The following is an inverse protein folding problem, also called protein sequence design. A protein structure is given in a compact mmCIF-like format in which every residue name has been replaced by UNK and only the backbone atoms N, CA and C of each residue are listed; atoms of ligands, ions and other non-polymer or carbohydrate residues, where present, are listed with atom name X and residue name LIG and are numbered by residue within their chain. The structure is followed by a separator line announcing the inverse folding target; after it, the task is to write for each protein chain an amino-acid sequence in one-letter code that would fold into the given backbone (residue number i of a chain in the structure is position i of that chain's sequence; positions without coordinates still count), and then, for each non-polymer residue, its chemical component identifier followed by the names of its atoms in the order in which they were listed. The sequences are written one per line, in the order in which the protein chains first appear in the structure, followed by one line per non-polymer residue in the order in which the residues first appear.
data_IF_553082313202
#
_entry.id   IF_553082313202
#
_cell.length_a   1.000
_cell.length_b   1.000
_cell.length_c   1.000
_cell.angle_alpha   90.00
_cell.angle_beta   90.00
_cell.angle_gamma   90.00
#
_symmetry.space_group_name_H-M   'P 1'
#
loop_
_entity.id
_entity.type
_entity.pdbx_description
1 polymer ?
#
# COMPACT_ATOMS: atom_id res chain seq x y z
N UNK A 1 11.51 -14.76 12.46
CA UNK A 1 11.72 -15.06 10.59
C UNK A 1 11.11 -16.63 10.50
N UNK A 2 10.17 -17.11 9.81
CA UNK A 2 9.94 -18.10 9.09
C UNK A 2 11.15 -19.06 8.67
N UNK A 3 11.31 -20.43 9.34
CA UNK A 3 12.31 -20.92 8.96
C UNK A 3 12.44 -21.59 7.38
N UNK A 4 11.48 -21.63 6.90
CA UNK A 4 11.27 -21.86 5.79
C UNK A 4 11.29 -21.30 4.36
N UNK A 5 10.91 -19.99 5.00
CA UNK A 5 10.98 -18.45 3.49
C UNK A 5 11.55 -17.32 3.85
N UNK A 6 12.26 -17.24 5.48
CA UNK A 6 12.83 -15.88 5.80
C UNK A 6 11.96 -15.05 6.11
N UNK A 7 10.91 -14.98 5.84
CA UNK A 7 9.67 -13.91 5.90
C UNK A 7 9.44 -13.95 7.39
N UNK A 8 9.27 -12.66 8.13
CA UNK A 8 8.41 -12.03 9.19
C UNK A 8 7.00 -13.21 9.21
N UNK A 9 6.91 -13.85 10.47
CA UNK A 9 6.15 -14.49 11.07
C UNK A 9 4.56 -13.96 11.40
N UNK A 10 5.22 -12.49 12.33
CA UNK A 10 5.06 -11.09 12.64
C UNK A 10 5.18 -9.67 11.73
N UNK A 11 4.12 -9.81 11.24
CA UNK A 11 4.00 -8.59 9.80
C UNK A 11 2.73 -8.05 10.51
N UNK A 12 2.86 -6.22 9.83
CA UNK A 12 1.67 -5.78 10.41
C UNK A 12 0.88 -6.22 9.04
N UNK A 13 -0.44 -6.05 9.49
CA UNK A 13 -1.59 -6.63 8.40
C UNK A 13 -2.59 -5.39 8.70
N UNK A 14 -3.62 -5.22 7.55
CA UNK A 14 -5.51 -4.49 8.17
C UNK A 14 -4.86 -3.44 8.13
N UNK A 15 -5.74 -2.71 9.53
CA UNK A 15 -5.35 -1.61 10.22
C UNK A 15 -4.08 -0.97 10.29
N UNK A 16 -2.85 -1.53 10.82
CA UNK A 16 -1.75 -1.62 10.80
C UNK A 16 -1.18 -1.11 9.56
N UNK A 17 -1.73 -1.72 8.34
CA UNK A 17 -0.85 -1.47 7.38
C UNK A 17 -1.71 0.03 6.65
N UNK A 18 -2.92 -0.19 6.78
CA UNK A 18 -3.90 1.44 6.59
C UNK A 18 -3.22 2.52 7.33
N UNK A 19 -2.82 2.55 8.51
CA UNK A 19 -2.62 4.08 9.00
C UNK A 19 -1.05 4.27 9.14
N UNK A 20 -0.01 3.16 8.92
CA UNK A 20 0.99 3.64 8.27
C UNK A 20 0.92 4.14 7.07
N UNK A 21 0.32 3.12 6.06
CA UNK A 21 -0.17 3.84 4.46
C UNK A 21 -0.52 5.85 4.57
N UNK A 22 -1.25 5.81 4.96
CA UNK A 22 -2.35 7.16 5.88
C UNK A 22 -1.37 8.40 6.17
N UNK A 23 -0.67 7.65 6.91
CA UNK A 23 0.63 8.53 7.35
C UNK A 23 1.60 8.97 6.78
N UNK A 24 2.15 8.25 5.93
CA UNK A 24 3.19 8.08 5.04
C UNK A 24 2.92 8.18 3.34
N UNK A 25 1.61 8.71 3.03
CA UNK A 25 1.07 8.93 1.99
C UNK A 25 1.47 10.79 2.19
N UNK A 26 1.84 10.77 0.80
CA UNK A 26 2.28 12.25 0.10
C UNK A 26 2.01 12.59 -1.14
N UNK A 27 1.36 13.70 -1.14
CA UNK A 27 1.55 14.00 -2.47
C UNK A 27 2.56 14.98 -3.19
N UNK A 28 3.47 14.27 -3.96
CA UNK A 28 4.57 15.65 -4.22
C UNK A 28 4.09 15.91 -5.92
N UNK A 29 3.61 16.29 -6.04
CA UNK A 29 2.87 16.65 -7.08
C UNK A 29 2.38 18.18 -6.85
N UNK A 30 2.19 18.14 -4.98
CA UNK A 30 1.27 19.07 -5.06
C UNK A 30 1.52 20.76 -5.40
N UNK A 31 0.99 21.09 -6.31
CA UNK A 31 1.66 22.71 -7.23
C UNK A 31 1.91 23.68 -6.30
N UNK A 32 2.06 23.45 -4.61
CA UNK A 32 3.24 24.56 -3.66
C UNK A 32 4.58 24.71 -4.40
N UNK A 33 4.66 26.17 -5.00
CA UNK A 33 5.77 26.34 -5.38
C UNK A 33 6.62 26.22 -3.89
N UNK A 34 8.06 25.77 -4.45
CA UNK A 34 9.03 25.57 -3.56
C UNK A 34 9.32 27.07 -2.55
N UNK A 35 9.04 28.10 -2.73
CA UNK A 35 8.83 29.70 -2.31
C UNK A 35 7.90 29.23 -0.77
N UNK A 36 6.84 28.75 -0.67
CA UNK A 36 5.96 28.85 -0.26
C UNK A 36 5.98 27.75 1.14
N UNK A 37 7.15 26.79 0.65
CA UNK A 37 6.72 25.90 1.35
C UNK A 37 7.78 25.70 2.88
N UNK A 38 7.30 25.66 4.16
CA UNK A 38 7.69 25.88 5.25
C UNK A 38 8.59 25.04 5.70
N UNK A 39 9.96 25.65 6.13
CA UNK A 39 10.89 25.43 6.61
C UNK A 39 11.28 24.93 7.75
N UNK A 40 11.64 23.88 8.51
CA UNK A 40 12.08 23.64 9.45
C UNK A 40 13.57 23.10 9.99
N UNK A 41 14.00 23.80 10.84
CA UNK A 41 15.46 23.34 11.05
C UNK A 41 15.98 22.34 11.45
N UNK A 42 14.87 21.52 11.92
CA UNK A 42 14.74 19.93 12.89
C UNK A 42 14.03 18.95 12.96
N UNK A 43 13.72 17.72 12.76
CA UNK A 43 12.26 17.13 12.91
C UNK A 43 11.42 17.64 13.61
N UNK A 44 11.78 17.69 15.10
CA UNK A 44 11.31 17.99 16.40
C UNK A 44 10.74 19.19 16.19
N UNK A 45 11.12 19.80 15.42
CA UNK A 45 10.57 21.89 15.30
C UNK A 45 9.03 21.25 14.13
N UNK A 46 9.37 20.25 13.05
CA UNK A 46 8.04 19.92 12.39
C UNK A 46 7.05 19.68 13.19
N UNK A 47 7.52 18.25 14.11
CA UNK A 47 6.38 17.59 15.04
C UNK A 47 5.91 18.58 15.74
N UNK A 48 6.34 19.24 16.22
CA UNK A 48 6.22 20.46 17.50
C UNK A 48 5.07 21.58 16.77
N UNK A 49 5.47 21.88 15.59
CA UNK A 49 4.40 22.84 14.91
C UNK A 49 3.60 22.00 13.79
N UNK A 50 3.17 20.56 14.06
CA UNK A 50 2.18 19.92 14.05
C UNK A 50 1.08 19.77 15.03
N UNK A 51 1.96 19.60 16.45
CA UNK A 51 0.94 19.28 17.69
C UNK A 51 0.31 20.61 17.98
N UNK A 52 0.77 21.69 17.98
CA UNK A 52 0.28 23.01 17.51
C UNK A 52 -0.97 23.53 16.65
N UNK A 53 -0.67 22.63 15.64
CA UNK A 53 -1.60 22.38 14.08
C UNK A 53 -1.47 23.78 13.47
N UNK A 54 -0.19 24.27 13.51
CA UNK A 54 0.15 25.48 12.56
C UNK A 54 0.05 24.30 11.21
N UNK A 55 0.58 23.03 11.30
CA UNK A 55 1.13 22.54 9.92
C UNK A 55 0.02 21.04 10.34
N UNK A 56 -0.03 20.53 8.64
CA UNK A 56 -1.32 19.83 8.53
C UNK A 56 -0.77 18.59 8.22
N UNK A 57 -0.87 16.93 8.78
CA UNK A 57 0.19 15.72 8.56
C UNK A 57 0.42 15.56 6.83
N UNK A 58 -0.07 15.85 5.95
CA UNK A 58 0.30 15.58 4.78
C UNK A 58 0.97 16.84 3.77
N UNK A 59 1.03 18.16 4.62
CA UNK A 59 1.65 19.14 4.24
C UNK A 59 3.48 19.42 3.81
N UNK A 60 3.68 19.52 2.46
CA UNK A 60 4.65 19.52 1.79
C UNK A 60 5.83 20.12 2.94
N UNK A 61 6.77 19.87 3.58
CA UNK A 61 7.70 20.68 4.48
C UNK A 61 9.59 20.65 3.67
N UNK A 62 10.42 21.20 4.30
CA UNK A 62 11.34 21.28 4.15
C UNK A 62 12.23 20.88 5.11
N UNK A 63 12.78 19.81 5.64
CA UNK A 63 13.48 20.02 6.73
C UNK A 63 15.03 20.12 6.40
N UNK A 64 16.14 21.00 7.08
CA UNK A 64 16.88 21.32 6.29
C UNK A 64 18.22 20.66 7.21
N UNK A 65 18.29 19.93 7.98
CA UNK A 65 18.98 19.40 8.43
C UNK A 65 18.69 17.84 9.31
N UNK A 66 19.29 16.93 8.95
CA UNK A 66 18.94 15.60 9.59
C UNK A 66 20.03 15.68 10.23
N UNK A 67 20.08 14.73 11.87
CA UNK A 67 21.46 14.03 12.81
C UNK A 67 22.44 14.00 11.84
N UNK A 68 21.86 13.17 10.68
CA UNK A 68 22.95 12.81 9.36
C UNK A 68 23.95 13.63 8.81
N UNK A 69 23.59 15.08 9.12
CA UNK A 69 23.99 15.55 8.13
C UNK A 69 23.67 16.18 6.61
N UNK A 70 22.83 15.63 6.33
CA UNK A 70 22.41 15.50 4.63
C UNK A 70 21.66 16.46 4.82
N UNK A 71 21.98 17.03 3.27
CA UNK A 71 21.03 18.30 2.26
C UNK A 71 19.46 18.19 2.98
N UNK A 72 18.86 19.80 2.74
CA UNK A 72 17.73 19.70 2.72
C UNK A 72 16.92 19.25 1.88
N UNK A 73 15.70 18.30 2.40
CA UNK A 73 15.36 17.51 1.26
C UNK A 73 13.50 18.13 1.51
N UNK A 74 12.61 18.10 0.56
CA UNK A 74 10.94 17.98 0.84
C UNK A 74 11.23 16.20 1.52
N UNK A 75 9.74 16.83 2.60
CA UNK A 75 8.92 15.62 3.45
C UNK A 75 7.86 15.93 3.58
N UNK A 76 6.94 15.36 4.26
CA UNK A 76 5.60 15.34 5.01
C UNK A 76 5.99 15.39 6.14
N UNK A 77 5.49 15.51 7.71
CA UNK A 77 5.22 15.68 9.27
C UNK A 77 4.85 13.93 9.30
N UNK A 78 3.49 13.78 8.43
CA UNK A 78 3.64 12.18 8.45
C UNK A 78 4.56 11.27 8.68
N UNK A 79 5.61 11.49 7.41
CA UNK A 79 6.99 10.31 7.37
C UNK A 79 7.93 10.97 8.37
N UNK A 80 8.27 12.27 8.72
CA UNK A 80 8.95 12.49 10.05
C UNK A 80 8.25 11.46 11.08
N UNK A 81 7.43 11.50 11.76
CA UNK A 81 6.75 10.71 12.43
C UNK A 81 7.32 9.49 12.89
N UNK A 82 6.71 9.18 11.01
CA UNK A 82 7.34 7.75 11.00
C UNK A 82 8.57 7.01 11.47
N UNK A 83 9.80 7.88 11.14
CA UNK A 83 10.98 7.68 11.03
C UNK A 83 11.01 7.74 12.53
N UNK A 84 10.44 8.40 13.71
CA UNK A 84 11.11 8.70 15.21
C UNK A 84 10.79 7.12 15.50
N UNK A 85 10.27 6.31 14.64
CA UNK A 85 9.95 5.16 15.46
C UNK A 85 10.73 4.13 15.27
N UNK A 86 11.68 4.40 14.04
CA UNK A 86 12.82 3.36 13.36
C UNK A 86 14.02 3.60 14.42
N UNK A 87 14.77 2.72 14.22
CA UNK A 87 15.97 2.62 15.25
C UNK A 87 17.39 3.32 14.05
N UNK A 88 18.04 3.73 14.90
CA UNK A 88 19.18 4.19 14.04
C UNK A 88 19.92 3.98 12.70
N UNK A 89 20.21 2.33 13.24
CA UNK A 89 20.69 1.57 11.91
C UNK A 89 19.70 1.68 10.53
N UNK A 90 18.50 1.91 10.44
CA UNK A 90 17.90 2.28 9.32
C UNK A 90 17.57 3.31 8.99
N UNK A 91 18.29 3.81 7.69
CA UNK A 91 18.42 5.04 7.31
C UNK A 91 16.84 6.23 7.12
N UNK A 92 16.45 7.61 7.15
CA UNK A 92 15.41 7.57 6.90
C UNK A 92 14.70 7.73 5.72
N UNK A 93 13.30 7.10 6.00
CA UNK A 93 12.56 6.41 4.97
C UNK A 93 11.58 7.41 4.32
N UNK A 94 11.94 8.42 3.05
CA UNK A 94 11.04 9.37 2.34
C UNK A 94 9.89 8.77 1.56
N UNK A 95 9.51 7.64 1.69
CA UNK A 95 8.32 7.41 0.68
C UNK A 95 7.13 6.49 1.26
N UNK A 96 6.26 6.59 0.87
CA UNK A 96 4.47 6.34 0.94
C UNK A 96 5.10 4.63 1.32
N UNK A 97 4.41 4.46 2.65
CA UNK A 97 4.36 3.20 3.12
C UNK A 97 3.42 1.73 2.94
N UNK A 98 3.84 0.91 1.79
CA UNK A 98 2.76 0.11 1.95
C UNK A 98 3.07 -1.35 2.85
N UNK A 99 2.57 -2.18 2.69
CA UNK A 99 2.62 -3.84 3.19
C UNK A 99 4.12 -4.47 3.26
N UNK A 100 4.20 -4.32 1.76
CA UNK A 100 5.59 -5.01 1.21
C UNK A 100 6.75 -4.25 1.71
N UNK A 101 6.84 -2.92 1.67
CA UNK A 101 7.91 -1.85 2.20
C UNK A 101 7.96 -2.47 4.11
N UNK A 102 6.78 -2.28 4.79
CA UNK A 102 6.65 -2.52 5.86
C UNK A 102 7.64 -3.97 6.58
N UNK A 103 7.21 -5.13 5.79
CA UNK A 103 7.76 -6.63 6.12
C UNK A 103 9.47 -6.44 5.78
N UNK A 104 9.65 -5.54 4.63
CA UNK A 104 11.05 -5.27 4.34
C UNK A 104 12.03 -4.60 5.75
N UNK A 105 11.16 -3.30 6.17
CA UNK A 105 11.91 -2.53 7.17
C UNK A 105 12.13 -3.94 8.37
N UNK A 106 10.94 -4.56 8.88
CA UNK A 106 11.16 -5.88 9.77
C UNK A 106 12.13 -6.48 9.67
N UNK A 107 12.20 -6.49 8.49
CA UNK A 107 13.62 -8.04 8.26
C UNK A 107 14.64 -7.09 8.40
N UNK A 108 15.09 -6.09 7.70
CA UNK A 108 16.21 -5.14 8.07
C UNK A 108 16.72 -5.01 9.18
N UNK A 109 15.59 -4.55 10.05
CA UNK A 109 15.73 -4.41 11.32
C UNK A 109 16.06 -5.67 12.24
N UNK A 110 15.61 -6.50 11.96
CA UNK A 110 15.97 -8.01 12.09
C UNK A 110 17.46 -8.44 12.24
N UNK A 111 18.16 -8.03 11.16
CA UNK A 111 19.64 -8.47 10.40
C UNK A 111 20.29 -7.55 11.23
N UNK A 112 19.87 -6.38 11.37
CA UNK A 112 20.97 -5.56 11.70
C UNK A 112 20.80 -5.06 13.17
N UNK A 113 19.79 -5.49 14.18
CA UNK A 113 19.61 -4.70 15.06
C UNK A 113 18.83 -6.10 16.33
N UNK A 114 18.91 -5.93 17.43
CA UNK A 114 19.03 -7.59 18.54
C UNK A 114 16.92 -7.65 18.30
N UNK A 115 16.70 -8.88 18.95
CA UNK A 115 15.13 -9.44 19.23
C UNK A 115 14.62 -8.49 19.52
N UNK A 116 15.07 -7.24 21.02
CA UNK A 116 14.49 -6.76 21.70
C UNK A 116 14.13 -5.22 21.18
N UNK A 117 14.62 -4.88 20.20
CA UNK A 117 14.68 -3.48 19.24
C UNK A 117 13.92 -4.13 18.38
N UNK A 118 13.68 -5.01 17.45
CA UNK A 118 12.99 -5.56 16.44
C UNK A 118 11.25 -5.78 17.11
N UNK A 119 11.35 -5.92 18.36
CA UNK A 119 10.18 -6.17 19.50
C UNK A 119 9.42 -4.68 19.04
N UNK A 120 10.60 -3.71 19.88
CA UNK A 120 9.75 -2.48 20.07
C UNK A 120 9.47 -2.29 19.26
N UNK A 121 10.22 -1.90 17.49
CA UNK A 121 9.89 -1.64 16.12
C UNK A 121 8.35 -2.19 16.03
N UNK A 122 8.19 -3.53 16.29
CA UNK A 122 7.31 -3.83 16.22
C UNK A 122 5.66 -3.43 16.89
N UNK A 123 6.07 -3.39 18.29
CA UNK A 123 4.93 -2.25 18.81
C UNK A 123 5.06 -1.14 18.77
N UNK A 124 5.85 -0.46 18.75
CA UNK A 124 5.49 0.83 17.85
C UNK A 124 4.97 1.61 16.26
N UNK A 125 5.20 0.34 15.66
CA UNK A 125 3.97 0.19 14.20
C UNK A 125 2.66 0.24 14.36
N UNK A 126 2.75 -0.99 15.52
CA UNK A 126 1.39 -1.39 16.07
C UNK A 126 0.10 -0.45 16.49
N UNK A 127 1.10 0.65 17.26
CA UNK A 127 0.76 1.57 18.50
C UNK A 127 -0.18 2.84 17.45
N UNK A 128 1.39 3.34 16.24
CA UNK A 128 1.01 4.25 15.27
C UNK A 128 -0.01 3.84 14.28
N UNK A 129 -0.06 2.43 13.61
CA UNK A 129 -0.96 1.95 12.49
C UNK A 129 -2.00 2.25 13.00
N UNK A 130 -2.60 1.79 14.70
CA UNK A 130 -3.76 1.84 15.17
C UNK A 130 -4.14 3.48 15.42
N UNK A 131 -3.12 4.17 15.75
CA UNK A 131 -3.54 5.98 16.04
C UNK A 131 -3.99 6.47 14.86
N UNK A 132 -3.17 6.24 13.75
CA UNK A 132 -3.48 6.66 12.47
C UNK A 132 -4.09 6.53 11.41
N UNK A 133 -4.76 5.24 11.94
CA UNK A 133 -5.59 4.27 10.74
C UNK A 133 -7.38 5.16 11.61
N UNK A 134 -7.43 5.11 12.74
CA UNK A 134 -8.50 5.84 13.98
C UNK A 134 -8.52 7.05 13.09
N UNK A 135 -7.74 8.01 13.13
CA UNK A 135 -7.29 9.10 12.49
C UNK A 135 -7.74 9.14 11.09
N UNK A 136 -7.69 8.82 10.62
CA UNK A 136 -7.91 8.86 8.80
C UNK A 136 -9.25 8.82 8.57
N UNK A 137 -9.86 8.31 9.91
CA UNK A 137 -11.95 8.13 9.52
C UNK A 137 -11.99 7.45 8.26
N UNK A 138 -11.03 6.74 7.53
CA UNK A 138 -11.60 5.98 6.15
C UNK A 138 -12.88 4.85 6.43
N UNK A 139 -13.63 5.08 5.99
CA UNK A 139 -14.75 4.31 5.39
C UNK A 139 -14.68 3.83 3.88
N UNK A 140 -15.39 2.48 4.11
CA UNK A 140 -16.03 1.89 2.66
C UNK A 140 -17.40 1.91 2.63
N UNK A 141 -17.77 2.10 1.89
CA UNK A 141 -19.11 2.05 1.32
C UNK A 141 -19.62 1.41 -0.49
N UNK A 142 -20.78 0.38 -0.29
CA UNK A 142 -20.69 -0.23 -1.80
C UNK A 142 -20.94 0.59 -2.84
N UNK A 143 -21.29 1.54 -2.54
CA UNK A 143 -21.42 2.98 -3.70
C UNK A 143 -20.04 3.13 -4.25
N UNK A 144 -18.82 3.03 -3.65
CA UNK A 144 -17.30 3.54 -3.66
C UNK A 144 -16.88 1.70 -4.55
N UNK A 145 -17.67 1.32 -4.54
CA UNK A 145 -17.11 -0.12 -5.51
C UNK A 145 -17.40 0.25 -7.14
N UNK A 146 -16.87 0.23 -7.67
CA UNK A 146 -17.37 1.03 -9.21
C UNK A 146 -16.57 -0.27 -10.23
N UNK A 147 -18.08 -0.59 -11.21
CA UNK A 147 -18.01 -1.60 -11.96
C UNK A 147 -17.42 -1.12 -13.02
N UNK A 148 -16.07 -1.57 -13.55
CA UNK A 148 -15.36 -1.52 -15.06
C UNK A 148 -16.48 -1.33 -16.09
N UNK A 149 -16.27 -0.67 -16.87
CA UNK A 149 -17.42 -0.51 -18.26
C UNK A 149 -16.57 -1.54 -18.92
N UNK A 150 -15.65 -2.42 -19.18
CA UNK A 150 -15.41 -2.98 -19.52
C UNK A 150 -15.99 -4.92 -19.54
N UNK A 151 -16.58 -4.85 -18.10
CA UNK A 151 -17.18 -6.13 -17.62
C UNK A 151 -17.60 -6.76 -18.53
N UNK A 152 -18.86 -6.40 -19.36
CA UNK A 152 -19.96 -6.57 -19.95
C UNK A 152 -19.18 -7.80 -21.12
N UNK A 153 -17.90 -6.64 -21.63
CA UNK A 153 -17.46 -7.33 -22.67
C UNK A 153 -16.32 -8.39 -22.48
N UNK A 154 -16.10 -8.45 -21.59
CA UNK A 154 -15.13 -9.65 -21.13
C UNK A 154 -15.84 -10.83 -20.79
N UNK A 155 -17.06 -10.59 -20.05
CA UNK A 155 -17.77 -11.59 -19.84
C UNK A 155 -18.44 -12.22 -21.17
N UNK A 156 -18.98 -11.11 -22.05
CA UNK A 156 -19.48 -11.64 -23.52
C UNK A 156 -18.41 -12.32 -24.29
N UNK A 157 -17.45 -12.18 -24.21
CA UNK A 157 -16.10 -13.05 -24.96
C UNK A 157 -15.53 -14.46 -23.94
N UNK A 158 -16.31 -14.49 -22.81
CA UNK A 158 -15.88 -15.70 -22.49
C UNK A 158 -16.85 -16.41 -22.50
N UNK A 159 -18.43 -16.19 -22.79
CA UNK A 159 -19.19 -16.85 -23.10
C UNK A 159 -19.10 -17.56 -24.05
N UNK A 160 -18.67 -16.36 -25.32
CA UNK A 160 -18.79 -16.88 -26.55
C UNK A 160 -17.43 -17.75 -26.91
N UNK A 161 -16.17 -18.05 -26.37
CA UNK A 161 -15.42 -19.46 -26.32
C UNK A 161 -15.94 -20.42 -25.86
N UNK A 162 -16.47 -20.10 -24.33
CA UNK A 162 -17.29 -21.73 -23.90
C UNK A 162 -18.47 -21.90 -24.78
N UNK A 163 -19.40 -21.15 -25.51
CA UNK A 163 -20.12 -21.74 -26.67
C UNK A 163 -19.11 -22.70 -27.89
N UNK A 164 -18.33 -21.96 -27.98
CA UNK A 164 -17.45 -22.60 -29.21
C UNK A 164 -16.71 -24.10 -28.66
N UNK A 165 -16.58 -24.12 -27.19
CA UNK A 165 -15.60 -25.35 -26.40
C UNK A 165 -17.23 -26.24 -26.70
N UNK A 166 -18.36 -25.83 -25.90
CA UNK A 166 -19.69 -26.95 -25.87
C UNK A 166 -20.20 -27.36 -27.54
N UNK A 167 -19.88 -26.76 -28.11
CA UNK A 167 -19.66 -26.94 -30.09
C UNK A 167 -19.15 -27.88 -30.47
N UNK A 168 -17.80 -27.64 -30.05
CA UNK A 168 -16.37 -28.90 -30.64
C UNK A 168 -16.53 -30.46 -29.58
N UNK A 169 -17.09 -30.22 -28.15
CA UNK A 169 -17.75 -31.39 -27.77
C UNK A 169 -18.58 -31.79 -28.67
N UNK A 170 -19.71 -31.19 -28.27
CA UNK A 170 -20.95 -31.49 -29.71
C UNK A 170 -20.15 -32.27 -30.67
N UNK A 171 -19.56 -31.91 -31.63
CA UNK A 171 -18.80 -32.54 -32.65
C UNK A 171 -17.94 -33.82 -32.97
N UNK A 172 -17.93 -33.53 -31.39
CA UNK A 172 -17.13 -35.28 -30.89
C UNK A 172 -15.45 -34.69 -30.93
N UNK A 173 -14.95 -33.10 -31.20
CA UNK A 173 -13.76 -32.93 -32.00
C UNK A 173 -12.84 -33.01 -30.17
N UNK A 174 -13.44 -32.76 -29.32
CA UNK A 174 -13.28 -32.87 -27.76
C UNK A 174 -13.82 -34.22 -27.15
N UNK A 175 -13.18 -35.45 -26.69
CA UNK A 175 -14.04 -36.63 -26.86
C UNK A 175 -13.90 -36.43 -24.68
N UNK A 176 -12.95 -36.21 -23.92
CA UNK A 176 -13.23 -36.16 -22.49
C UNK A 176 -13.94 -34.75 -22.01
N UNK A 177 -15.09 -35.39 -21.20
CA UNK A 177 -15.46 -34.61 -20.18
C UNK A 177 -14.75 -33.39 -19.21
N UNK A 178 -13.55 -34.52 -18.41
CA UNK A 178 -12.67 -33.29 -17.90
C UNK A 178 -11.57 -32.58 -18.69
N UNK A 179 -11.47 -32.87 -20.02
CA UNK A 179 -10.88 -31.77 -21.03
C UNK A 179 -11.67 -30.80 -20.98
N UNK A 180 -12.99 -30.78 -21.63
CA UNK A 180 -13.63 -29.76 -21.84
C UNK A 180 -14.09 -28.71 -20.14
N UNK A 181 -14.31 -29.75 -19.18
CA UNK A 181 -13.82 -28.96 -18.03
C UNK A 181 -12.58 -28.42 -17.59
N UNK A 182 -11.72 -28.78 -17.75
CA UNK A 182 -10.44 -28.26 -17.37
C UNK A 182 -10.21 -26.58 -18.46
N UNK A 183 -10.48 -26.47 -19.58
CA UNK A 183 -10.84 -25.62 -20.60
C UNK A 183 -11.90 -24.64 -20.21
N UNK A 184 -12.77 -25.29 -19.62
CA UNK A 184 -14.04 -24.08 -19.42
C UNK A 184 -13.93 -23.49 -18.15
N UNK A 185 -12.83 -23.92 -17.03
CA UNK A 185 -12.40 -23.81 -15.91
C UNK A 185 -11.17 -22.27 -16.37
N UNK A 186 -10.36 -22.87 -17.31
CA UNK A 186 -9.24 -21.71 -17.87
C UNK A 186 -9.62 -20.61 -18.36
N UNK A 187 -10.72 -20.81 -18.92
CA UNK A 187 -11.18 -19.19 -19.53
C UNK A 187 -11.89 -18.54 -18.45
N UNK A 188 -12.64 -19.29 -17.57
CA UNK A 188 -13.36 -18.24 -16.38
C UNK A 188 -11.65 -17.73 -15.51
N UNK A 189 -11.12 -18.82 -15.44
CA UNK A 189 -9.93 -18.20 -14.83
C UNK A 189 -8.98 -16.66 -15.25
N UNK A 190 -8.47 -17.02 -16.58
CA UNK A 190 -7.98 -15.89 -17.11
C UNK A 190 -8.89 -14.46 -17.10
N UNK A 191 -10.28 -15.15 -17.46
CA UNK A 191 -11.49 -14.09 -17.14
C UNK A 191 -11.48 -13.43 -15.86
N UNK A 192 -10.98 -13.79 -15.29
CA UNK A 192 -11.59 -13.22 -13.42
C UNK A 192 -10.07 -12.69 -13.48
N UNK A 193 -9.11 -12.93 -13.58
CA UNK A 193 -8.07 -12.50 -13.93
C UNK A 193 -8.10 -11.28 -14.25
N UNK A 194 -8.65 -11.12 -16.05
CA UNK A 194 -8.88 -9.66 -16.20
C UNK A 194 -9.46 -8.71 -16.05
N UNK A 195 -10.46 -9.06 -15.33
CA UNK A 195 -11.99 -8.93 -14.95
C UNK A 195 -10.86 -7.52 -13.17
N UNK A 196 -10.12 -8.37 -12.61
CA UNK A 196 -9.55 -8.23 -11.25
C UNK A 196 -8.60 -7.00 -11.58
N UNK A 197 -7.71 -7.56 -12.85
CA UNK A 197 -6.99 -5.94 -13.09
C UNK A 197 -7.96 -4.94 -14.13
N UNK A 198 -8.79 -5.02 -14.40
CA UNK A 198 -9.74 -4.16 -14.57
C UNK A 198 -10.30 -3.40 -13.33
N UNK A 199 -10.87 -3.98 -12.82
CA UNK A 199 -11.53 -3.42 -11.20
C UNK A 199 -9.80 -2.68 -10.99
N UNK A 200 -8.77 -3.42 -10.19
CA UNK A 200 -7.67 -2.38 -9.80
C UNK A 200 -7.37 -0.98 -11.08
N UNK A 201 -7.43 -0.94 -11.99
CA UNK A 201 -7.11 -0.31 -12.98
C UNK A 201 -8.16 1.50 -12.54
N UNK A 202 -9.69 0.76 -12.36
CA UNK A 202 -10.46 1.92 -11.73
C UNK A 202 -10.56 2.30 -10.58
N UNK A 203 -9.78 1.96 -9.75
CA UNK A 203 -9.52 2.06 -8.23
C UNK A 203 -9.06 3.74 -7.81
N UNK A 204 -7.79 3.78 -8.45
CA UNK A 204 -6.95 4.79 -8.13
C UNK A 204 -8.05 6.38 -8.68
N UNK A 205 -9.00 5.72 -9.51
CA UNK A 205 -9.21 7.01 -10.05
C UNK A 205 -10.45 7.71 -8.49
N UNK A 206 -10.85 6.64 -7.80
CA UNK A 206 -12.07 7.01 -6.65
C UNK A 206 -11.29 7.76 -5.11
N UNK A 207 -10.11 7.91 -5.61
CA UNK A 207 -8.89 8.19 -3.88
C UNK A 207 -9.54 7.40 -2.77
N UNK A 208 -8.35 6.67 -2.34
CA UNK A 208 -9.02 6.11 -0.91
C UNK A 208 -8.09 5.09 -0.77
N UNK A 209 -8.22 3.97 0.12
CA UNK A 209 -8.27 3.25 0.90
C UNK A 209 -7.95 2.07 -0.16
N UNK A 210 -8.63 2.04 -1.54
CA UNK A 210 -8.51 0.75 -2.86
C UNK A 210 -6.77 0.87 -3.23
N UNK A 211 -6.51 2.02 -3.34
CA UNK A 211 -5.26 2.26 -3.82
C UNK A 211 -3.69 2.17 -3.69
#
# INVERSE_FOLDING_TARGET
LSPGSGTPIVAPTLDLVLGNYYLTEFDEDQDVKDKDVKKFGSTEDAIYSYEVGTIKLKEKIEILALSDGKNPFFTSVGRVIFNEILPDSINFINETINKKRLQEIVVQCHENESTDITTKLLDNLKLLGFKYSTKSGTTIAIKDIVVPKTKNNLLKSADSKIDKLEQLFKEGLVNDENERYQKTVDVWTETNEKLTQAVKETLPYFGGVYA
#
